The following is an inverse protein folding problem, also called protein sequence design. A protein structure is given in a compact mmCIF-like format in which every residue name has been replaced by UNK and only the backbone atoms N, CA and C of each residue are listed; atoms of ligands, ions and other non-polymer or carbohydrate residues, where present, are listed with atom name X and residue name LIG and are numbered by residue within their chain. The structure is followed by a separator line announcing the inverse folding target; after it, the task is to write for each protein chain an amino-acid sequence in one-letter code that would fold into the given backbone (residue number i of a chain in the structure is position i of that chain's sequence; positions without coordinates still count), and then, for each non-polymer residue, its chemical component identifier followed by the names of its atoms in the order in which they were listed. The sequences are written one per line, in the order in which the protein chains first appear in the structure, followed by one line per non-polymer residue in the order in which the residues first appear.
data_IF_909645210530
#
_entry.id   IF_909645210530
#
_cell.length_a   1.000
_cell.length_b   1.000
_cell.length_c   1.000
_cell.angle_alpha   90.00
_cell.angle_beta   90.00
_cell.angle_gamma   90.00
#
_symmetry.space_group_name_H-M   'P 1'
#
loop_
_entity.id
_entity.type
_entity.pdbx_description
1 polymer ?
#
# COMPACT_ATOMS: atom_id res chain seq x y z
N UNK A 1 -43.02 -60.85 0.42
CA UNK A 1 -42.92 -59.87 0.36
C UNK A 1 -42.39 -58.75 1.63
N UNK A 2 -41.38 -59.38 2.28
CA UNK A 2 -40.61 -58.68 3.35
C UNK A 2 -38.82 -58.96 3.24
N UNK A 3 -38.30 -58.36 2.71
CA UNK A 3 -36.73 -58.03 2.66
C UNK A 3 -35.88 -56.78 1.99
N UNK A 4 -36.92 -55.43 2.18
CA UNK A 4 -36.13 -54.56 1.46
C UNK A 4 -36.16 -53.50 2.15
N UNK A 5 -36.12 -53.34 3.55
CA UNK A 5 -36.21 -52.47 4.58
C UNK A 5 -35.02 -52.50 5.96
N UNK A 6 -34.01 -52.44 5.50
CA UNK A 6 -32.70 -52.55 6.60
C UNK A 6 -31.28 -52.12 5.54
N UNK A 7 -31.87 -51.42 4.62
CA UNK A 7 -29.95 -50.69 3.98
C UNK A 7 -30.17 -49.21 4.14
N UNK A 8 -30.56 -48.63 4.41
CA UNK A 8 -31.15 -47.13 4.42
C UNK A 8 -30.39 -46.11 5.70
N UNK A 9 -30.16 -47.18 7.00
CA UNK A 9 -29.34 -46.26 7.98
C UNK A 9 -27.81 -46.30 8.52
N UNK A 10 -27.20 -47.09 7.49
CA UNK A 10 -25.79 -46.87 7.18
C UNK A 10 -25.50 -45.74 7.00
N UNK A 11 -25.85 -45.05 6.25
CA UNK A 11 -25.26 -44.01 5.31
C UNK A 11 -25.68 -42.55 6.13
N UNK A 12 -26.20 -42.72 7.19
CA UNK A 12 -26.62 -41.54 8.36
C UNK A 12 -25.44 -41.15 9.38
N UNK A 13 -25.03 -42.48 9.79
CA UNK A 13 -23.45 -42.15 10.82
C UNK A 13 -22.40 -41.48 10.12
N UNK A 14 -22.20 -42.32 8.76
CA UNK A 14 -20.45 -41.83 7.94
C UNK A 14 -20.83 -40.40 7.98
N UNK A 15 -21.80 -39.80 7.40
CA UNK A 15 -21.88 -38.21 6.94
C UNK A 15 -21.73 -37.32 8.54
N UNK A 16 -22.37 -38.08 9.58
CA UNK A 16 -21.99 -36.97 10.83
C UNK A 16 -20.52 -36.98 11.58
N UNK A 17 -19.99 -38.35 11.49
CA UNK A 17 -18.58 -38.04 11.64
C UNK A 17 -17.48 -37.71 10.60
N UNK A 18 -18.03 -37.27 9.32
CA UNK A 18 -17.34 -36.38 8.51
C UNK A 18 -17.80 -35.04 8.81
N UNK A 19 -18.61 -34.81 9.32
CA UNK A 19 -18.86 -33.13 9.72
C UNK A 19 -18.26 -33.25 11.04
N UNK A 20 -17.28 -33.66 11.67
CA UNK A 20 -16.36 -32.81 12.59
C UNK A 20 -14.88 -32.93 11.83
N UNK A 21 -15.54 -31.26 11.86
CA UNK A 21 -14.38 -30.67 10.87
C UNK A 21 -13.05 -30.48 12.16
N UNK A 22 -11.96 -31.36 12.16
CA UNK A 22 -11.00 -31.03 12.95
C UNK A 22 -10.05 -29.70 12.25
N UNK A 23 -9.34 -28.84 12.87
CA UNK A 23 -9.01 -27.84 12.74
C UNK A 23 -7.76 -28.42 11.82
N UNK A 24 -7.28 -27.55 10.80
CA UNK A 24 -5.76 -28.47 10.12
C UNK A 24 -4.87 -28.22 11.01
N UNK A 25 -3.73 -29.53 11.51
CA UNK A 25 -2.51 -29.52 12.08
C UNK A 25 -1.53 -30.50 11.36
N UNK A 26 -0.63 -30.25 11.90
CA UNK A 26 0.24 -31.23 11.98
C UNK A 26 1.04 -31.63 12.76
N UNK A 27 0.80 -32.87 13.90
CA UNK A 27 1.42 -32.90 15.75
C UNK A 27 3.26 -33.23 15.10
N UNK A 28 3.00 -34.20 14.26
CA UNK A 28 4.28 -34.53 13.65
C UNK A 28 5.49 -33.91 13.44
N UNK A 29 4.77 -32.63 12.59
CA UNK A 29 5.72 -31.31 12.27
C UNK A 29 5.58 -30.94 13.40
N UNK A 30 5.14 -30.26 14.22
CA UNK A 30 5.44 -29.81 15.09
C UNK A 30 6.47 -30.26 16.49
N UNK A 31 6.06 -31.47 16.86
CA UNK A 31 7.14 -32.66 17.61
C UNK A 31 8.14 -32.25 16.71
N UNK A 32 8.60 -32.66 15.38
CA UNK A 32 9.93 -32.60 14.91
C UNK A 32 10.85 -30.78 15.03
N UNK A 33 9.54 -30.01 14.59
CA UNK A 33 10.63 -28.73 15.20
C UNK A 33 10.61 -28.93 16.86
N UNK A 34 9.87 -29.10 17.64
CA UNK A 34 10.14 -28.23 18.75
C UNK A 34 11.26 -29.75 19.47
N UNK A 35 11.69 -31.33 19.08
CA UNK A 35 12.45 -31.62 19.40
C UNK A 35 13.51 -31.62 18.63
N UNK A 36 13.84 -30.82 16.97
CA UNK A 36 14.98 -30.25 16.59
C UNK A 36 15.82 -29.54 17.50
N UNK A 37 14.86 -28.46 17.93
CA UNK A 37 15.09 -27.15 18.74
C UNK A 37 15.74 -27.81 20.08
N UNK A 38 15.13 -28.76 20.88
CA UNK A 38 15.60 -29.28 22.25
C UNK A 38 17.25 -29.36 21.91
N UNK A 39 17.47 -30.24 20.37
CA UNK A 39 18.69 -31.29 20.36
C UNK A 39 19.88 -30.00 19.36
N UNK A 40 19.50 -28.96 18.92
CA UNK A 40 20.09 -27.81 17.99
C UNK A 40 19.76 -26.31 18.42
N UNK A 41 20.25 -25.68 19.37
CA UNK A 41 19.25 -24.80 19.43
C UNK A 41 19.71 -23.84 18.31
N UNK A 42 21.05 -24.08 17.55
CA UNK A 42 21.38 -23.20 16.33
C UNK A 42 20.15 -23.32 15.02
N UNK A 43 19.37 -23.86 15.48
CA UNK A 43 18.12 -24.22 14.11
C UNK A 43 17.07 -23.35 14.77
N UNK A 44 17.35 -22.56 15.58
CA UNK A 44 16.39 -21.08 16.01
C UNK A 44 16.44 -19.88 15.30
N UNK A 45 17.52 -19.74 14.36
CA UNK A 45 17.48 -18.93 13.79
C UNK A 45 16.93 -19.32 12.16
N UNK A 46 16.98 -20.48 11.95
CA UNK A 46 16.10 -21.12 10.41
C UNK A 46 14.99 -21.08 10.93
N UNK A 47 14.04 -20.66 12.11
CA UNK A 47 12.69 -20.78 12.11
C UNK A 47 12.18 -20.04 12.88
N UNK A 48 12.68 -18.75 13.78
CA UNK A 48 12.24 -18.08 14.75
C UNK A 48 11.53 -16.76 13.99
N UNK A 49 11.88 -16.82 12.44
CA UNK A 49 10.98 -15.69 11.55
C UNK A 49 9.74 -16.43 11.10
N UNK A 50 9.82 -17.75 11.33
CA UNK A 50 8.90 -18.56 10.78
C UNK A 50 7.45 -18.76 11.72
N UNK A 51 8.12 -18.88 12.68
CA UNK A 51 6.75 -19.20 13.37
C UNK A 51 6.80 -18.30 14.97
N UNK A 52 5.55 -18.29 15.13
CA UNK A 52 5.35 -17.72 16.57
C UNK A 52 4.89 -18.93 17.79
N UNK A 53 4.46 -18.80 18.58
CA UNK A 53 4.10 -19.72 19.88
C UNK A 53 2.21 -19.62 18.98
N UNK A 54 1.77 -18.84 18.93
CA UNK A 54 0.71 -19.02 18.82
C UNK A 54 0.32 -20.35 16.95
N UNK A 55 1.22 -20.53 16.29
CA UNK A 55 0.88 -21.34 15.05
C UNK A 55 0.97 -22.43 15.34
N UNK A 56 1.70 -23.09 16.60
CA UNK A 56 1.38 -24.54 17.30
C UNK A 56 -0.37 -24.53 17.81
N UNK A 57 -0.74 -25.97 17.03
CA UNK A 57 -1.81 -26.23 17.41
C UNK A 57 -2.16 -26.67 18.34
N UNK A 58 -1.39 -27.54 19.48
CA UNK A 58 -1.11 -27.84 20.50
C UNK A 58 -1.16 -26.65 21.92
N UNK A 59 -1.38 -27.00 22.79
CA UNK A 59 -1.04 -26.04 23.80
C UNK A 59 -0.18 -26.25 24.40
N UNK A 60 -0.06 -27.23 24.85
CA UNK A 60 1.48 -27.91 25.24
C UNK A 60 3.00 -27.49 24.31
N UNK A 61 2.49 -27.48 23.18
CA UNK A 61 3.90 -27.30 22.12
C UNK A 61 4.14 -25.60 21.95
N UNK A 62 2.74 -24.98 22.87
CA UNK A 62 3.23 -23.18 22.14
C UNK A 62 3.73 -23.16 23.36
N UNK A 63 3.42 -23.77 24.55
CA UNK A 63 4.21 -23.60 26.09
C UNK A 63 5.71 -23.94 25.78
N UNK A 64 5.71 -24.97 25.28
CA UNK A 64 7.40 -25.46 24.61
C UNK A 64 8.14 -24.82 24.08
N UNK A 65 7.45 -24.22 22.84
CA UNK A 65 8.21 -23.24 21.88
C UNK A 65 8.37 -21.80 22.77
N UNK A 66 7.41 -20.96 23.18
CA UNK A 66 7.49 -20.09 24.23
C UNK A 66 8.90 -20.31 25.65
N UNK A 67 8.85 -21.46 25.77
CA UNK A 67 10.09 -21.60 27.01
C UNK A 67 11.41 -21.56 26.26
N UNK A 68 11.43 -22.06 25.13
CA UNK A 68 12.57 -22.37 24.32
C UNK A 68 13.07 -21.12 23.79
N UNK A 69 12.44 -20.29 23.24
CA UNK A 69 12.49 -18.85 22.73
C UNK A 69 12.77 -17.71 24.00
N UNK A 70 12.32 -17.81 25.28
CA UNK A 70 12.91 -16.96 26.43
C UNK A 70 14.23 -16.95 26.72
N UNK A 71 14.50 -18.81 26.76
CA UNK A 71 15.77 -18.97 26.81
C UNK A 71 16.73 -18.90 25.73
N UNK A 72 17.00 -19.02 24.29
CA UNK A 72 17.58 -18.91 23.69
C UNK A 72 17.84 -16.90 23.43
N UNK A 73 16.80 -16.30 23.57
CA UNK A 73 16.72 -14.94 23.49
C UNK A 73 17.41 -14.00 24.74
N UNK A 74 17.65 -14.73 26.00
CA UNK A 74 18.44 -14.68 27.35
C UNK A 74 19.97 -15.03 27.09
N UNK A 75 19.93 -15.92 25.59
CA UNK A 75 21.78 -16.56 25.73
C UNK A 75 21.69 -17.59 26.66
N UNK A 76 20.54 -18.28 26.74
CA UNK A 76 21.27 -20.03 27.95
C UNK A 76 20.20 -20.76 26.68
N UNK A 77 21.52 -21.73 27.18
CA UNK A 77 20.85 -22.79 26.27
C UNK A 77 19.33 -23.58 26.69
N UNK A 78 18.64 -23.84 25.44
CA UNK A 78 17.44 -24.75 25.51
C UNK A 78 17.62 -26.07 25.21
N UNK A 79 17.71 -26.99 26.59
CA UNK A 79 17.29 -28.31 26.39
C UNK A 79 16.45 -28.35 27.42
N UNK A 80 16.49 -30.26 26.52
CA UNK A 80 14.99 -30.72 27.87
C UNK A 80 15.03 -30.35 29.18
N UNK A 81 16.66 -30.14 30.09
CA UNK A 81 16.95 -29.91 31.86
C UNK A 81 16.13 -28.57 31.92
N UNK A 82 16.51 -27.76 31.14
CA UNK A 82 16.53 -26.06 31.15
C UNK A 82 15.02 -25.32 30.74
N UNK A 83 14.41 -26.32 29.84
CA UNK A 83 12.83 -26.21 29.06
C UNK A 83 12.42 -26.41 30.10
N UNK A 84 12.13 -27.37 30.83
CA UNK A 84 11.42 -28.17 32.04
C UNK A 84 11.79 -27.29 33.15
N UNK A 85 12.73 -26.57 33.77
CA UNK A 85 12.95 -25.42 34.75
C UNK A 85 11.83 -24.76 34.38
N UNK A 86 12.47 -23.72 33.47
CA UNK A 86 11.81 -23.22 33.18
C UNK A 86 10.18 -22.99 32.98
N UNK A 87 9.91 -24.10 32.62
CA UNK A 87 8.10 -24.68 32.58
C UNK A 87 7.99 -24.82 34.29
N UNK A 88 8.77 -25.05 34.98
CA UNK A 88 8.40 -25.19 35.96
C UNK A 88 8.14 -24.11 36.87
N UNK A 89 9.31 -23.09 36.86
CA UNK A 89 9.69 -21.99 37.16
C UNK A 89 8.05 -20.64 36.72
N UNK A 90 7.64 -20.87 35.63
CA UNK A 90 5.65 -20.57 35.41
C UNK A 90 4.57 -21.48 35.62
N UNK A 91 4.90 -22.15 36.53
CA UNK A 91 3.78 -23.42 37.08
C UNK A 91 3.09 -24.08 35.62
N UNK A 92 3.77 -24.11 34.37
CA UNK A 92 3.31 -25.17 33.82
C UNK A 92 3.88 -26.39 33.23
N UNK A 93 4.86 -26.52 34.07
CA UNK A 93 5.88 -28.31 33.94
C UNK A 93 4.65 -29.20 33.40
N UNK A 94 3.39 -29.41 34.74
CA UNK A 94 2.30 -30.11 34.28
C UNK A 94 1.50 -30.05 33.12
N UNK A 95 0.94 -29.26 32.82
CA UNK A 95 0.10 -29.00 32.22
C UNK A 95 0.89 -29.49 30.67
N UNK A 96 2.23 -29.59 30.46
CA UNK A 96 3.27 -29.87 29.52
C UNK A 96 3.21 -31.21 29.32
N UNK A 97 2.79 -32.17 30.44
CA UNK A 97 3.13 -33.40 30.37
C UNK A 97 4.85 -33.71 31.20
N UNK A 98 4.99 -32.89 31.97
CA UNK A 98 6.31 -33.26 32.36
C UNK A 98 7.67 -33.00 31.70
N UNK A 99 8.91 -33.90 32.31
CA UNK A 99 9.57 -33.99 32.24
C UNK A 99 9.97 -35.23 30.77
N UNK A 100 9.34 -36.56 30.96
CA UNK A 100 8.81 -37.76 30.21
C UNK A 100 8.47 -37.17 28.63
N UNK A 101 7.41 -35.93 28.71
CA UNK A 101 7.14 -35.36 27.39
C UNK A 101 8.14 -34.62 26.88
N UNK A 102 8.97 -34.10 27.19
CA UNK A 102 9.84 -33.45 26.93
C UNK A 102 10.79 -33.89 26.16
N UNK A 103 11.42 -35.11 26.83
CA UNK A 103 11.90 -36.35 26.55
C UNK A 103 11.40 -37.06 25.15
N UNK A 104 10.33 -36.91 24.95
CA UNK A 104 9.88 -37.54 23.77
C UNK A 104 9.61 -36.74 23.02
N UNK A 105 9.62 -35.57 22.58
CA UNK A 105 10.03 -34.57 21.33
C UNK A 105 11.01 -34.81 21.23
N UNK A 106 12.57 -34.64 22.32
CA UNK A 106 13.77 -34.38 21.73
C UNK A 106 14.12 -35.99 20.97
N UNK A 107 13.33 -37.23 21.68
CA UNK A 107 13.72 -38.42 20.50
C UNK A 107 12.67 -38.91 19.19
N UNK A 108 11.74 -37.98 18.97
CA UNK A 108 10.81 -38.11 18.01
C UNK A 108 11.47 -37.54 16.58
N UNK A 109 12.42 -36.76 16.41
CA UNK A 109 13.56 -35.87 15.03
C UNK A 109 13.64 -36.92 14.22
N UNK A 110 13.09 -36.74 13.06
CA UNK A 110 13.38 -38.09 11.72
C UNK A 110 14.41 -37.22 10.98
N UNK A 111 14.92 -35.71 11.44
CA UNK A 111 16.04 -35.34 10.83
C UNK A 111 16.40 -33.92 10.97
N UNK A 112 17.43 -33.14 11.93
CA UNK A 112 17.34 -32.16 12.58
C UNK A 112 17.51 -31.20 10.91
N UNK A 113 18.17 -31.73 10.06
CA UNK A 113 18.41 -30.89 8.39
C UNK A 113 17.43 -30.30 8.29
N UNK A 114 16.36 -31.35 8.00
CA UNK A 114 14.77 -30.31 7.90
C UNK A 114 13.69 -29.66 8.72
N UNK A 115 14.42 -29.70 9.29
CA UNK A 115 13.58 -28.44 10.25
C UNK A 115 12.80 -27.27 9.67
N UNK A 116 13.48 -26.37 8.85
CA UNK A 116 12.58 -25.43 8.16
C UNK A 116 11.40 -25.67 7.17
N UNK A 117 11.75 -26.89 6.68
CA UNK A 117 10.40 -27.39 5.95
C UNK A 117 9.28 -27.90 7.14
N UNK A 118 9.65 -28.47 8.14
CA UNK A 118 8.83 -28.71 9.57
C UNK A 118 7.78 -27.28 9.99
N UNK A 119 8.91 -26.27 10.16
CA UNK A 119 8.10 -25.11 10.18
C UNK A 119 7.39 -24.69 9.50
N UNK A 120 7.70 -24.61 8.06
CA UNK A 120 6.86 -24.34 6.85
C UNK A 120 5.38 -25.17 7.10
N UNK A 121 5.53 -26.17 7.10
CA UNK A 121 4.42 -27.20 7.27
C UNK A 121 3.61 -26.29 8.90
N UNK A 122 4.62 -26.38 9.63
CA UNK A 122 3.10 -26.09 11.01
C UNK A 122 2.59 -24.60 10.66
N UNK A 123 3.49 -23.66 9.98
CA UNK A 123 3.25 -21.89 9.47
C UNK A 123 2.13 -22.32 8.10
N UNK A 124 1.82 -23.18 7.73
CA UNK A 124 1.11 -23.78 6.22
C UNK A 124 -0.28 -23.62 6.90
N UNK A 125 0.10 -24.93 8.08
CA UNK A 125 -1.51 -25.32 8.65
C UNK A 125 -2.05 -24.22 9.78
N UNK A 126 -1.39 -23.60 10.55
CA UNK A 126 -1.81 -22.42 11.27
C UNK A 126 -2.68 -21.33 10.28
N UNK A 127 -2.13 -20.74 8.96
CA UNK A 127 -2.72 -20.05 8.02
C UNK A 127 -4.30 -20.51 7.49
N UNK A 128 -4.25 -21.53 7.69
CA UNK A 128 -5.66 -22.56 7.33
C UNK A 128 -6.31 -22.00 8.41
N UNK A 129 -5.66 -22.82 9.58
CA UNK A 129 -6.95 -22.53 10.90
C UNK A 129 -6.97 -21.28 10.84
N UNK A 130 -6.69 -19.89 11.08
CA UNK A 130 -6.77 -18.21 11.09
C UNK A 130 -8.35 -18.23 9.95
N UNK A 131 -7.86 -18.78 8.47
CA UNK A 131 -8.64 -18.96 7.48
C UNK A 131 -10.00 -19.41 8.11
N UNK A 132 -10.26 -20.89 8.80
CA UNK A 132 -11.45 -21.38 9.51
C UNK A 132 -11.70 -20.31 10.53
N UNK A 133 -11.28 -20.05 11.11
CA UNK A 133 -11.81 -18.98 12.21
C UNK A 133 -11.92 -17.41 11.95
N UNK A 134 -11.53 -17.28 10.96
CA UNK A 134 -11.61 -16.29 10.26
C UNK A 134 -13.22 -16.08 9.58
N UNK A 135 -13.67 -17.66 8.93
CA UNK A 135 -15.10 -18.00 7.92
C UNK A 135 -16.18 -17.84 8.90
N UNK A 136 -15.68 -18.65 9.92
CA UNK A 136 -16.60 -18.52 10.89
C UNK A 136 -16.98 -17.46 11.38
N UNK A 137 -16.35 -16.90 12.12
CA UNK A 137 -17.14 -15.15 12.47
C UNK A 137 -17.16 -14.72 11.07
N UNK A 138 -17.06 -14.54 10.11
CA UNK A 138 -17.51 -13.90 9.13
C UNK A 138 -19.63 -14.51 9.01
N UNK A 139 -19.26 -16.00 8.96
CA UNK A 139 -20.63 -16.36 8.83
C UNK A 139 -21.29 -15.72 9.92
N UNK A 140 -20.51 -16.19 11.30
CA UNK A 140 -21.45 -15.53 12.83
C UNK A 140 -22.29 -13.94 12.28
N UNK A 141 -21.10 -13.06 12.11
CA UNK A 141 -21.39 -11.85 11.74
C UNK A 141 -22.20 -11.90 10.65
N UNK A 142 -22.19 -12.02 9.99
CA UNK A 142 -23.56 -11.92 8.57
C UNK A 142 -24.68 -12.88 9.37
N UNK A 143 -25.12 -13.71 9.78
CA UNK A 143 -25.98 -14.43 10.38
C UNK A 143 -26.59 -13.38 11.94
N UNK A 144 -25.59 -12.73 12.13
CA UNK A 144 -26.37 -11.84 13.46
C UNK A 144 -25.48 -10.52 12.86
N UNK A 145 -26.65 -9.84 12.11
CA UNK A 145 -25.84 -8.65 12.12
C UNK A 145 -25.67 -7.36 13.19
N UNK A 146 -26.43 -7.46 14.00
CA UNK A 146 -27.12 -6.84 15.67
C UNK A 146 -27.34 -5.64 15.01
N UNK A 147 -27.99 -4.47 14.22
CA UNK A 147 -28.21 -3.69 13.69
C UNK A 147 -27.25 -2.92 12.85
N UNK A 148 -26.03 -3.42 13.07
CA UNK A 148 -25.06 -2.84 12.02
C UNK A 148 -24.93 -2.66 10.45
N UNK A 149 -24.71 -1.80 9.80
CA UNK A 149 -24.70 -1.68 8.34
C UNK A 149 -23.86 -3.17 7.49
N UNK A 150 -24.40 -3.14 6.47
CA UNK A 150 -23.97 -4.39 5.79
C UNK A 150 -22.83 -4.07 5.48
N UNK A 151 -22.16 -3.05 4.55
CA UNK A 151 -21.18 -2.24 4.61
C UNK A 151 -20.52 -2.09 4.97
N UNK A 152 -20.15 -2.42 6.37
CA UNK A 152 -19.19 -2.36 7.84
C UNK A 152 -18.85 -4.05 7.91
N UNK A 153 -20.07 -4.99 7.91
CA UNK A 153 -19.92 -6.04 8.21
C UNK A 153 -18.54 -7.17 6.80
N UNK A 154 -18.80 -6.16 5.74
CA UNK A 154 -18.30 -6.84 4.67
C UNK A 154 -16.99 -6.49 5.06
N UNK A 155 -16.69 -4.57 5.29
CA UNK A 155 -15.47 -4.62 5.52
C UNK A 155 -14.85 -5.29 6.65
N UNK A 156 -15.45 -5.42 7.68
CA UNK A 156 -14.71 -6.45 8.62
C UNK A 156 -14.56 -7.23 7.75
N UNK A 157 -14.93 -8.18 7.01
CA UNK A 157 -14.55 -9.65 6.70
C UNK A 157 -13.53 -9.51 5.50
N UNK A 158 -13.88 -8.10 4.50
CA UNK A 158 -12.38 -8.03 4.06
C UNK A 158 -11.02 -7.63 4.33
N UNK A 159 -11.08 -6.82 5.93
CA UNK A 159 -9.97 -7.02 6.64
C UNK A 159 -9.31 -8.29 7.36
N UNK A 160 -10.58 -8.82 7.67
CA UNK A 160 -9.97 -10.01 8.48
C UNK A 160 -9.33 -11.00 7.28
N UNK A 161 -9.65 -11.30 6.24
CA UNK A 161 -9.01 -12.27 5.07
C UNK A 161 -7.74 -11.24 5.12
N UNK A 162 -7.53 -9.91 4.38
CA UNK A 162 -6.68 -9.42 4.31
C UNK A 162 -4.96 -9.58 5.46
N UNK A 163 -5.63 -9.41 6.85
CA UNK A 163 -4.62 -9.53 7.93
C UNK A 163 -4.24 -11.20 7.90
N UNK A 164 -4.79 -11.93 7.48
CA UNK A 164 -4.32 -13.30 7.16
C UNK A 164 -3.43 -13.43 5.88
N UNK A 165 -3.54 -12.87 4.62
CA UNK A 165 -2.71 -12.81 3.40
C UNK A 165 -1.15 -12.09 3.88
N UNK A 166 -0.82 -10.76 4.35
CA UNK A 166 -0.27 -10.29 5.01
C UNK A 166 0.66 -10.99 5.44
N UNK A 167 0.23 -11.72 6.39
CA UNK A 167 1.07 -12.83 7.39
C UNK A 167 1.09 -13.84 6.40
N UNK A 168 0.91 -14.81 5.67
CA UNK A 168 1.65 -15.32 4.81
C UNK A 168 2.79 -14.54 3.88
N UNK A 169 2.48 -13.26 3.35
CA UNK A 169 3.34 -12.83 2.54
C UNK A 169 4.74 -12.11 3.40
N UNK A 170 4.61 -11.37 4.30
CA UNK A 170 6.11 -11.52 5.32
C UNK A 170 7.31 -12.11 4.82
N UNK A 171 6.83 -14.00 5.06
CA UNK A 171 7.82 -14.77 4.87
C UNK A 171 8.70 -14.59 3.05
N UNK A 172 8.18 -13.74 2.53
CA UNK A 172 9.20 -13.49 0.87
C UNK A 172 9.91 -12.70 1.40
N UNK A 173 10.16 -11.40 2.48
CA UNK A 173 10.84 -10.47 2.60
C UNK A 173 11.99 -10.66 3.95
N UNK A 174 12.80 -11.77 3.62
CA UNK A 174 14.30 -11.64 4.12
C UNK A 174 15.01 -10.79 3.75
N UNK A 175 16.64 -10.87 4.60
CA UNK A 175 17.55 -10.09 4.22
C UNK A 175 18.14 -10.59 2.69
N UNK A 176 18.23 -9.56 1.61
CA UNK A 176 19.17 -9.89 0.19
C UNK A 176 20.32 -9.54 0.66
N UNK A 177 20.89 -10.37 -0.12
CA UNK A 177 22.50 -10.64 0.00
C UNK A 177 22.84 -9.75 -1.22
N UNK A 178 24.17 -9.06 -0.70
CA UNK A 178 24.66 -7.77 -1.51
C UNK A 178 24.75 -8.24 -2.82
N UNK A 179 25.21 -9.34 -2.74
CA UNK A 179 26.01 -10.00 -4.48
C UNK A 179 24.97 -10.01 -5.00
N UNK A 180 23.35 -10.56 -4.84
CA UNK A 180 22.12 -10.53 -5.68
C UNK A 180 22.13 -8.85 -6.21
N UNK A 181 22.47 -8.18 -4.97
CA UNK A 181 21.34 -6.46 -5.49
C UNK A 181 22.37 -5.88 -6.41
N UNK A 182 23.70 -6.39 -6.12
CA UNK A 182 24.63 -5.70 -7.07
C UNK A 182 24.61 -6.36 -8.73
N UNK A 183 24.24 -7.52 -8.86
CA UNK A 183 23.91 -8.23 -10.21
C UNK A 183 22.60 -7.24 -10.69
N UNK A 184 21.74 -7.39 -9.91
CA UNK A 184 20.22 -6.52 -10.43
C UNK A 184 20.68 -5.04 -10.71
N UNK A 185 21.70 -4.82 -10.04
CA UNK A 185 21.85 -2.91 -10.28
C UNK A 185 23.08 -2.86 -11.57
N UNK A 186 23.49 -3.88 -11.64
CA UNK A 186 24.28 -3.76 -13.03
C UNK A 186 24.01 -4.11 -14.07
N UNK A 187 22.52 -5.03 -14.02
CA UNK A 187 21.44 -4.75 -15.19
C UNK A 187 21.15 -3.97 -15.59
N UNK A 188 20.44 -3.25 -15.04
CA UNK A 188 19.27 -1.51 -14.30
C UNK A 188 20.24 -0.49 -14.65
N UNK A 189 21.56 -0.72 -14.90
CA UNK A 189 22.81 0.25 -14.74
C UNK A 189 22.36 -0.21 -16.63
N UNK A 190 22.47 -1.26 -17.00
CA UNK A 190 23.34 -1.37 -18.49
C UNK A 190 21.64 -1.58 -19.29
N UNK A 191 20.41 -1.56 -18.98
CA UNK A 191 19.36 -1.19 -19.37
C UNK A 191 18.77 0.59 -19.60
N UNK A 192 19.72 1.02 -18.49
CA UNK A 192 19.50 2.64 -18.54
C UNK A 192 20.57 3.06 -19.93
N UNK A 193 21.71 2.74 -19.70
CA UNK A 193 22.93 2.82 -20.85
C UNK A 193 22.40 3.05 -22.04
N UNK A 194 21.95 1.88 -22.33
CA UNK A 194 21.25 1.77 -23.39
C UNK A 194 19.78 2.14 -24.32
N UNK A 195 19.30 2.70 -22.80
CA UNK A 195 18.04 3.87 -23.32
C UNK A 195 18.18 5.36 -23.39
N UNK A 196 18.52 6.05 -24.10
CA UNK A 196 18.60 7.47 -24.08
C UNK A 196 18.27 8.34 -23.53
N UNK A 197 16.93 8.16 -22.90
CA UNK A 197 15.89 8.56 -21.88
C UNK A 197 16.33 8.68 -20.76
N UNK A 198 16.89 10.50 -20.07
CA UNK A 198 17.38 10.50 -19.37
C UNK A 198 16.36 10.19 -18.08
N UNK A 199 15.19 9.77 -18.45
CA UNK A 199 13.90 9.45 -17.39
C UNK A 199 14.03 7.86 -16.50
N UNK A 200 14.17 7.53 -15.67
CA UNK A 200 14.48 6.13 -15.24
C UNK A 200 13.18 5.71 -14.65
N UNK A 201 12.50 6.79 -13.92
CA UNK A 201 10.46 6.50 -13.46
C UNK A 201 9.76 6.83 -14.04
N UNK A 202 8.72 6.96 -13.99
CA UNK A 202 7.51 7.35 -14.43
C UNK A 202 7.54 8.90 -15.20
N UNK A 203 7.56 8.92 -16.14
CA UNK A 203 7.75 10.70 -17.34
C UNK A 203 6.24 11.72 -16.20
N UNK A 204 6.97 12.67 -15.71
CA UNK A 204 5.64 13.51 -15.17
C UNK A 204 4.79 14.21 -17.02
N UNK A 205 5.60 14.41 -17.87
CA UNK A 205 5.25 14.78 -18.88
C UNK A 205 5.90 16.84 -18.82
N UNK A 206 6.45 16.83 -17.85
CA UNK A 206 7.29 18.22 -17.52
C UNK A 206 8.91 17.90 -17.44
N UNK A 207 9.72 18.70 -18.99
CA UNK A 207 10.87 18.81 -18.92
C UNK A 207 11.80 18.88 -17.96
N UNK A 208 11.41 19.91 -17.55
CA UNK A 208 12.75 20.49 -16.56
C UNK A 208 11.81 19.84 -14.99
N UNK A 209 11.25 19.10 -15.08
CA UNK A 209 10.55 18.40 -13.64
C UNK A 209 11.06 16.71 -13.37
N UNK A 210 11.05 16.17 -14.96
CA UNK A 210 11.38 15.11 -15.04
C UNK A 210 13.02 14.85 -14.87
N UNK A 211 13.41 16.17 -15.49
CA UNK A 211 15.12 16.39 -15.45
C UNK A 211 15.54 16.62 -14.26
N UNK A 212 14.82 16.71 -13.24
CA UNK A 212 15.12 16.80 -11.69
C UNK A 212 14.75 16.04 -11.09
N UNK A 213 13.80 15.11 -11.39
CA UNK A 213 13.49 13.77 -10.99
C UNK A 213 13.88 12.42 -11.34
N UNK A 214 14.48 12.51 -12.37
CA UNK A 214 14.44 11.30 -12.90
C UNK A 214 13.10 10.37 -13.79
N UNK A 215 12.03 11.52 -13.09
CA UNK A 215 10.60 10.65 -13.20
C UNK A 215 10.48 10.38 -12.16
N UNK A 216 8.98 9.78 -11.73
CA UNK A 216 8.72 9.13 -10.24
C UNK A 216 9.25 7.86 -10.14
N UNK A 217 9.72 7.43 -9.23
CA UNK A 217 10.10 6.59 -9.07
C UNK A 217 9.46 5.04 -8.51
N UNK A 218 9.43 3.99 -8.87
CA UNK A 218 8.06 2.45 -8.57
C UNK A 218 8.36 2.43 -6.83
N UNK A 219 7.07 2.88 -6.36
CA UNK A 219 7.33 2.70 -4.72
C UNK A 219 7.24 4.11 -4.12
N UNK A 220 7.75 5.14 -4.69
CA UNK A 220 7.66 6.55 -4.13
C UNK A 220 6.39 7.12 -3.75
N UNK A 221 6.43 8.20 -2.56
CA UNK A 221 5.15 8.28 -2.39
C UNK A 221 5.53 10.05 -1.96
N UNK A 222 4.80 10.63 -3.37
CA UNK A 222 4.84 11.95 -3.85
C UNK A 222 3.81 13.04 -3.33
N UNK A 223 4.05 14.08 -2.62
CA UNK A 223 2.87 14.73 -1.62
C UNK A 223 2.93 16.15 -2.71
N UNK A 224 2.12 16.63 -3.48
CA UNK A 224 1.93 17.75 -3.94
C UNK A 224 0.62 18.89 -2.95
N UNK A 225 1.33 19.59 -2.68
CA UNK A 225 0.85 20.63 -1.33
C UNK A 225 0.51 21.78 -2.24
N UNK A 226 -0.90 22.76 -2.00
CA UNK A 226 -1.15 23.83 -2.52
C UNK A 226 -1.78 24.54 -1.57
N UNK A 227 -2.12 26.04 -1.71
CA UNK A 227 -3.59 26.47 -1.37
C UNK A 227 -4.05 26.53 -2.26
N UNK A 228 -5.72 26.83 -1.88
CA UNK A 228 -6.58 26.55 -2.72
C UNK A 228 -6.48 27.17 -4.23
N UNK A 229 -7.05 26.90 -5.22
CA UNK A 229 -7.20 27.57 -6.55
C UNK A 229 -5.51 28.50 -6.81
N UNK A 230 -4.81 27.36 -6.54
CA UNK A 230 -3.02 27.44 -6.88
C UNK A 230 -3.06 26.02 -8.33
N UNK A 231 -3.58 25.58 -8.64
CA UNK A 231 -3.93 24.51 -9.67
C UNK A 231 -3.23 22.99 -9.24
N UNK A 232 -3.09 22.52 -8.03
CA UNK A 232 -3.07 21.12 -7.64
C UNK A 232 -3.87 20.32 -8.07
N UNK A 233 -4.90 19.92 -7.93
CA UNK A 233 -5.61 18.70 -8.96
C UNK A 233 -5.20 18.95 -10.38
N UNK A 234 -5.09 20.07 -10.49
CA UNK A 234 -4.91 20.25 -12.37
C UNK A 234 -3.45 20.10 -12.75
N UNK A 235 -2.56 20.27 -12.12
CA UNK A 235 -1.19 19.39 -11.95
C UNK A 235 -1.53 17.87 -12.14
N UNK A 236 -1.91 17.59 -11.22
CA UNK A 236 -1.99 15.91 -11.02
C UNK A 236 -2.33 15.54 -11.92
N UNK A 237 -3.65 15.63 -12.38
CA UNK A 237 -4.13 15.13 -13.82
C UNK A 237 -3.74 15.13 -15.02
N UNK A 238 -2.96 16.58 -15.10
CA UNK A 238 -1.63 16.57 -16.07
C UNK A 238 -0.99 15.69 -16.61
N UNK A 239 -0.40 15.10 -15.23
CA UNK A 239 0.52 14.33 -15.12
C UNK A 239 -0.19 13.01 -15.08
N UNK A 240 -0.99 12.79 -14.81
CA UNK A 240 -2.04 11.25 -14.88
C UNK A 240 -2.34 11.58 -16.42
N UNK A 241 -2.67 12.39 -17.07
CA UNK A 241 -3.07 12.32 -18.65
C UNK A 241 -1.81 11.54 -19.57
N UNK A 242 -0.74 12.63 -18.88
CA UNK A 242 0.42 12.30 -20.09
C UNK A 242 1.15 10.51 -19.86
N UNK A 243 1.01 10.10 -18.40
CA UNK A 243 1.12 9.22 -18.24
C UNK A 243 0.05 7.58 -18.81
N UNK A 244 -0.97 8.42 -18.94
CA UNK A 244 -2.28 7.74 -19.29
C UNK A 244 -2.24 7.66 -21.37
N UNK A 245 -2.13 8.81 -21.75
CA UNK A 245 -1.39 8.84 -22.80
C UNK A 245 -0.42 8.64 -23.83
N UNK A 246 0.33 9.06 -23.01
CA UNK A 246 2.10 8.90 -24.16
C UNK A 246 2.59 7.85 -23.89
N UNK A 247 2.88 7.59 -21.81
CA UNK A 247 3.52 5.94 -21.33
C UNK A 247 2.42 4.87 -21.85
N UNK A 248 1.27 4.94 -21.86
CA UNK A 248 0.47 3.76 -21.97
C UNK A 248 0.36 3.12 -21.00
N UNK A 249 0.80 3.52 -19.15
CA UNK A 249 0.25 2.76 -18.59
C UNK A 249 -1.16 3.33 -17.88
N UNK A 250 -1.65 2.11 -17.41
CA UNK A 250 -3.08 2.26 -16.65
C UNK A 250 -2.61 3.37 -15.15
N UNK A 251 -3.57 4.00 -14.73
CA UNK A 251 -3.61 5.20 -14.11
C UNK A 251 -4.76 5.24 -13.37
N UNK A 252 -4.74 5.18 -11.95
CA UNK A 252 -5.98 5.58 -10.75
C UNK A 252 -5.95 6.72 -10.41
N UNK A 253 -7.26 7.30 -10.72
CA UNK A 253 -7.15 9.10 -9.60
C UNK A 253 -8.52 8.11 -8.43
N UNK A 254 -8.14 8.79 -7.30
CA UNK A 254 -9.14 8.73 -6.83
C UNK A 254 -9.47 9.88 -5.63
N UNK A 255 -10.74 10.50 -6.18
CA UNK A 255 -10.80 11.69 -6.02
C UNK A 255 -12.25 11.93 -5.25
N UNK A 256 -11.94 12.79 -3.80
CA UNK A 256 -12.69 12.94 -3.35
C UNK A 256 -13.74 14.49 -2.95
N UNK A 257 -12.95 15.37 -3.51
CA UNK A 257 -13.29 16.36 -3.62
C UNK A 257 -14.15 16.74 -5.14
N UNK A 258 -13.70 16.17 -5.77
CA UNK A 258 -14.34 16.22 -7.41
C UNK A 258 -14.96 15.37 -7.71
N UNK A 259 -16.15 15.09 -8.17
CA UNK A 259 -17.08 14.21 -9.06
C UNK A 259 -16.53 14.11 -10.09
N UNK A 260 -16.32 12.56 -10.80
CA UNK A 260 -15.90 11.79 -11.77
C UNK A 260 -16.34 12.54 -13.35
N UNK A 261 -17.32 12.96 -13.28
CA UNK A 261 -17.65 13.87 -14.75
C UNK A 261 -17.44 15.31 -14.53
N UNK A 262 -17.07 15.82 -13.55
CA UNK A 262 -16.23 17.17 -13.45
C UNK A 262 -14.37 17.39 -13.87
N UNK A 263 -14.44 16.13 -13.39
CA UNK A 263 -13.21 15.74 -13.67
C UNK A 263 -12.67 14.93 -14.92
N UNK A 264 -13.81 14.10 -15.47
CA UNK A 264 -13.57 13.98 -17.34
C UNK A 264 -13.80 15.19 -17.84
N UNK A 265 -14.71 16.53 -17.98
CA UNK A 265 -14.40 17.84 -18.71
C UNK A 265 -13.61 18.43 -18.50
N UNK A 266 -12.43 18.69 -17.18
CA UNK A 266 -11.46 19.38 -17.14
C UNK A 266 -10.53 18.36 -18.14
N UNK A 267 -10.78 17.00 -18.44
CA UNK A 267 -9.80 16.42 -18.99
C UNK A 267 -9.74 16.55 -19.99
N UNK A 268 -10.70 16.53 -20.75
CA UNK A 268 -11.47 16.72 -22.20
C UNK A 268 -11.55 18.24 -22.32
N UNK A 269 -11.38 18.87 -21.72
CA UNK A 269 -10.89 20.59 -21.90
C UNK A 269 -9.22 20.78 -22.41
N UNK A 270 -8.17 19.85 -21.46
CA UNK A 270 -6.76 19.99 -21.21
C UNK A 270 -6.25 19.23 -22.63
N UNK A 271 -6.86 18.05 -22.96
CA UNK A 271 -6.76 17.50 -23.89
C UNK A 271 -6.59 18.48 -25.27
N UNK A 272 -8.32 18.96 -25.59
CA UNK A 272 -8.88 19.60 -26.68
C UNK A 272 -8.40 21.01 -26.68
N UNK A 273 -8.04 21.42 -25.61
CA UNK A 273 -7.46 23.04 -25.48
C UNK A 273 -8.64 23.52 -25.62
N UNK A 274 -9.78 23.21 -25.24
CA UNK A 274 -11.32 24.02 -25.28
C UNK A 274 -11.22 24.49 -23.77
N UNK A 275 -11.64 26.08 -23.96
CA UNK A 275 -12.19 26.64 -22.34
C UNK A 275 -13.23 26.18 -21.98
N UNK A 276 -13.10 26.11 -20.96
CA UNK A 276 -13.55 25.35 -19.73
C UNK A 276 -15.34 25.78 -19.44
N UNK A 277 -15.05 27.07 -19.35
CA UNK A 277 -16.71 27.63 -19.63
C UNK A 277 -17.35 27.71 -20.95
N UNK A 278 -16.81 27.06 -22.12
CA UNK A 278 -17.24 26.44 -23.10
C UNK A 278 -17.90 24.81 -22.98
N UNK A 279 -17.15 24.29 -22.79
CA UNK A 279 -17.79 23.08 -22.26
C UNK A 279 -18.68 22.79 -21.30
N UNK A 280 -18.69 23.59 -20.06
CA UNK A 280 -19.88 23.80 -19.19
C UNK A 280 -20.63 24.19 -19.35
N UNK A 281 -21.08 25.50 -20.42
CA UNK A 281 -22.54 25.82 -20.92
C UNK A 281 -22.83 25.29 -22.66
N UNK A 282 -21.93 24.47 -22.64
CA UNK A 282 -22.24 23.84 -24.08
C UNK A 282 -22.11 24.47 -25.40
N UNK A 283 -21.85 26.33 -25.12
CA UNK A 283 -21.30 26.95 -25.77
C UNK A 283 -20.03 26.94 -26.76
N UNK A 284 -19.88 26.07 -27.29
CA UNK A 284 -18.61 25.59 -28.37
C UNK A 284 -18.46 26.48 -29.68
N UNK A 285 -17.21 26.71 -29.69
CA UNK A 285 -17.30 27.49 -31.30
C UNK A 285 -16.56 26.16 -32.30
N UNK A 286 -17.24 26.21 -33.71
CA UNK A 286 -16.72 25.83 -34.71
C UNK A 286 -15.81 24.83 -34.54
N UNK A 287 -14.59 25.39 -34.25
CA UNK A 287 -13.35 25.07 -34.05
C UNK A 287 -12.93 24.16 -33.20
N UNK A 288 -13.97 24.31 -31.94
CA UNK A 288 -13.91 23.55 -31.13
C UNK A 288 -14.30 22.06 -31.12
N UNK A 289 -15.31 22.16 -31.70
CA UNK A 289 -15.86 20.84 -32.17
C UNK A 289 -15.16 19.74 -32.60
N UNK A 290 -14.14 20.24 -33.46
CA UNK A 290 -13.54 19.34 -34.12
C UNK A 290 -12.13 18.18 -33.07
N UNK A 291 -11.80 19.42 -32.22
CA UNK A 291 -10.95 19.22 -31.03
C UNK A 291 -11.98 18.47 -29.91
N UNK A 292 -12.99 18.77 -29.74
CA UNK A 292 -13.80 18.26 -28.74
C UNK A 292 -13.69 16.67 -29.58
N UNK A 293 -13.97 16.36 -30.83
CA UNK A 293 -14.34 15.14 -30.98
C UNK A 293 -12.75 14.16 -31.23
N UNK A 294 -11.51 14.83 -31.44
CA UNK A 294 -10.51 14.49 -31.31
C UNK A 294 -9.75 14.04 -29.71
N UNK A 295 -10.16 14.81 -28.82
CA UNK A 295 -10.21 14.26 -27.49
C UNK A 295 -10.38 13.48 -27.00
N UNK A 296 -11.71 13.13 -27.29
CA UNK A 296 -12.41 12.29 -26.63
C UNK A 296 -11.99 10.59 -27.33
N UNK A 297 -11.91 10.84 -28.72
CA UNK A 297 -10.99 9.59 -30.01
C UNK A 297 -10.16 9.06 -28.81
N UNK A 298 -9.27 9.95 -28.44
CA UNK A 298 -7.92 9.64 -27.58
C UNK A 298 -8.33 9.04 -26.02
N UNK A 299 -9.42 9.55 -25.52
CA UNK A 299 -9.36 9.44 -24.42
C UNK A 299 -10.06 8.43 -24.13
N UNK A 300 -10.91 7.69 -25.35
CA UNK A 300 -11.35 6.24 -25.57
C UNK A 300 -10.41 5.03 -25.56
N UNK A 301 -9.05 5.30 -25.07
CA UNK A 301 -8.41 4.53 -25.73
C UNK A 301 -7.67 4.14 -24.38
N UNK A 302 -7.67 5.27 -23.63
CA UNK A 302 -6.48 5.30 -22.38
C UNK A 302 -7.04 4.60 -20.68
N UNK A 303 -6.22 4.35 -20.51
CA UNK A 303 -6.51 3.26 -19.12
C UNK A 303 -6.60 4.31 -17.73
N UNK A 304 -7.11 5.10 -18.12
CA UNK A 304 -7.46 6.07 -16.92
C UNK A 304 -8.74 6.03 -15.96
N UNK A 305 -8.66 5.30 -14.87
CA UNK A 305 -9.67 5.06 -14.43
C UNK A 305 -9.90 6.21 -13.01
N UNK A 306 -11.08 6.48 -12.90
CA UNK A 306 -11.38 7.83 -11.90
C UNK A 306 -12.29 6.49 -10.95
N UNK A 307 -11.92 7.03 -9.48
CA UNK A 307 -13.07 6.83 -8.16
C UNK A 307 -13.38 7.98 -7.53
N UNK A 308 -14.73 8.45 -7.39
CA UNK A 308 -15.31 9.50 -6.62
C UNK A 308 -15.87 9.23 -5.43
N UNK A 309 -15.36 7.65 -4.86
CA UNK A 309 -15.88 7.62 -3.46
C UNK A 309 -15.39 8.65 -2.10
N UNK A 310 -16.61 8.26 -1.70
CA UNK A 310 -16.28 9.88 -0.56
C UNK A 310 -15.60 9.13 0.82
N UNK A 311 -15.04 9.94 1.38
CA UNK A 311 -14.53 9.42 2.52
C UNK A 311 -13.31 8.31 2.73
N UNK A 312 -12.93 7.83 1.88
CA UNK A 312 -12.30 6.16 2.05
C UNK A 312 -11.22 6.41 2.85
N UNK A 313 -11.37 5.28 3.46
CA UNK A 313 -9.96 4.73 4.39
C UNK A 313 -8.86 4.15 3.43
N UNK A 314 -7.65 4.65 4.01
CA UNK A 314 -6.31 3.62 3.38
C UNK A 314 -6.43 2.83 3.20
N UNK A 315 -7.17 1.90 3.94
CA UNK A 315 -7.53 0.00 3.26
C UNK A 315 -8.49 0.23 2.55
N UNK A 316 -9.55 0.96 2.06
CA UNK A 316 -10.48 0.48 0.75
C UNK A 316 -9.94 1.07 -0.16
N UNK A 317 -9.18 2.01 0.02
CA UNK A 317 -8.16 3.02 -1.42
C UNK A 317 -7.26 1.80 -1.63
N UNK A 318 -6.70 0.85 -0.52
CA UNK A 318 -5.54 0.06 -0.84
C UNK A 318 -6.37 -1.24 -1.45
N UNK A 319 -7.02 -1.42 -1.42
CA UNK A 319 -8.26 -2.74 -1.75
C UNK A 319 -9.00 -2.21 -2.74
N UNK A 320 -8.71 -1.14 -3.86
CA UNK A 320 -9.91 -0.66 -4.84
C UNK A 320 -8.71 -0.73 -5.51
N UNK A 321 -7.33 -0.12 -5.18
CA UNK A 321 -5.79 -0.07 -6.38
C UNK A 321 -5.62 -1.11 -6.69
N UNK A 322 -5.68 -2.16 -5.46
CA UNK A 322 -5.41 -3.81 -5.82
C UNK A 322 -6.19 -4.50 -6.61
N UNK A 323 -7.50 -3.98 -6.84
CA UNK A 323 -8.37 -4.74 -7.33
C UNK A 323 -8.65 -4.41 -8.99
N UNK A 324 -8.09 -2.81 -9.17
CA UNK A 324 -7.56 -2.39 -10.33
C UNK A 324 -6.16 -2.76 -11.34
N UNK A 325 -5.03 -3.20 -10.29
CA UNK A 325 -4.14 -3.43 -10.74
C UNK A 325 -3.97 -4.75 -11.46
N UNK A 326 -5.06 -5.70 -10.54
CA UNK A 326 -4.78 -7.10 -11.16
C UNK A 326 -6.58 -7.33 -12.49
N UNK A 327 -6.73 -6.17 -12.74
CA UNK A 327 -7.64 -5.85 -14.23
C UNK A 327 -6.52 -5.57 -14.58
N UNK A 328 -6.24 -4.57 -14.91
CA UNK A 328 -4.97 -3.69 -15.80
C UNK A 328 -3.63 -4.14 -15.77
N UNK A 329 -3.45 -4.99 -14.96
CA UNK A 329 -1.66 -5.21 -15.12
C UNK A 329 -1.01 -3.98 -14.01
N UNK A 330 0.48 -3.70 -14.18
CA UNK A 330 0.74 -2.48 -13.36
C UNK A 330 0.38 -1.34 -13.76
N UNK A 331 -0.12 -0.66 -12.59
CA UNK A 331 -0.10 0.43 -12.55
C UNK A 331 0.90 1.15 -12.77
N UNK A 332 0.77 2.48 -13.32
CA UNK A 332 1.86 3.47 -13.98
C UNK A 332 1.50 4.72 -12.65
N UNK A 333 0.85 5.14 -12.61
CA UNK A 333 0.26 6.04 -11.97
C UNK A 333 -0.80 6.18 -10.16
N UNK A 334 -0.72 6.52 -9.23
CA UNK A 334 -2.04 6.81 -7.79
C UNK A 334 -2.29 7.87 -7.87
N UNK A 335 -3.29 8.38 -8.05
CA UNK A 335 -3.59 9.97 -7.65
C UNK A 335 -4.38 9.79 -6.60
N UNK A 336 -4.04 10.63 -5.44
CA UNK A 336 -5.45 10.84 -4.10
C UNK A 336 -5.74 12.18 -4.25
N UNK A 337 -6.65 12.80 -4.06
CA UNK A 337 -7.07 13.90 -3.85
C UNK A 337 -8.75 13.90 -2.72
N UNK A 338 -8.29 14.76 -1.60
CA UNK A 338 -6.60 14.96 -1.27
C UNK A 338 -6.89 13.99 0.44
N UNK A 339 -5.47 14.56 0.56
CA UNK A 339 -5.32 13.34 2.13
C UNK A 339 -6.60 13.62 3.22
N UNK A 340 -6.64 15.26 3.53
CA UNK A 340 -7.48 15.36 4.41
C UNK A 340 -9.33 15.28 4.32
N UNK A 341 -9.47 14.71 2.83
CA UNK A 341 -11.07 13.76 3.05
C UNK A 341 -10.42 12.65 3.24
N UNK A 342 -9.79 11.84 3.40
CA UNK A 342 -9.73 10.75 3.95
C UNK A 342 -10.00 10.07 5.11
N UNK A 343 -11.04 8.94 5.77
CA UNK A 343 -11.48 8.61 6.71
C UNK A 343 -10.08 8.14 7.49
N UNK A 344 -9.94 8.78 9.33
CA UNK A 344 -9.26 7.46 9.49
C UNK A 344 -9.70 6.48 10.13
N UNK A 345 -9.20 5.53 11.12
CA UNK A 345 -9.75 4.19 11.73
C UNK A 345 -10.02 4.90 13.30
N UNK A 346 -10.17 5.87 13.57
CA UNK A 346 -10.83 6.13 15.00
C UNK A 346 -11.33 7.13 14.97
N UNK A 347 -12.85 6.81 15.65
CA UNK A 347 -14.07 8.15 15.41
C UNK A 347 -13.85 9.76 16.48
N UNK A 348 -12.48 9.94 16.92
CA UNK A 348 -12.31 10.52 17.85
C UNK A 348 -11.37 11.33 17.07
N UNK A 349 -12.29 13.12 17.90
CA UNK A 349 -11.34 14.74 16.67
C UNK A 349 -9.77 14.78 17.49
N UNK A 350 -9.65 14.22 18.66
CA UNK A 350 -7.98 14.88 19.12
C UNK A 350 -6.86 14.22 18.49
N UNK A 351 -7.32 13.96 17.24
CA UNK A 351 -5.44 13.45 17.12
C UNK A 351 -5.65 13.59 15.33
N UNK A 352 -5.82 14.67 14.63
CA UNK A 352 -6.36 14.39 13.86
C UNK A 352 -4.69 14.28 12.78
N UNK A 353 -3.06 15.16 13.10
CA UNK A 353 -2.02 14.89 12.90
C UNK A 353 -1.98 13.27 13.14
N UNK A 354 -2.30 12.27 13.93
CA UNK A 354 -2.08 11.16 14.02
C UNK A 354 -2.65 10.39 12.82
N UNK A 355 -3.85 10.54 12.10
CA UNK A 355 -4.64 10.27 11.47
C UNK A 355 -3.92 10.05 10.46
N UNK A 356 -3.58 11.18 9.96
CA UNK A 356 -2.73 12.16 8.74
C UNK A 356 -1.58 10.97 8.21
N UNK A 357 -0.51 10.98 9.58
CA UNK A 357 0.19 10.03 9.81
C UNK A 357 -0.02 8.66 9.46
N UNK A 358 -1.14 7.95 9.94
CA UNK A 358 -1.50 6.56 9.37
C UNK A 358 -1.89 6.51 8.29
N UNK A 359 -2.55 7.41 7.66
CA UNK A 359 -2.73 7.55 5.93
C UNK A 359 -1.48 7.75 5.37
N UNK A 360 -0.54 8.63 5.57
CA UNK A 360 0.66 8.77 4.70
C UNK A 360 1.36 7.27 4.81
N UNK A 361 1.67 6.63 6.02
CA UNK A 361 1.99 5.41 6.07
C UNK A 361 1.21 4.49 5.11
N UNK A 362 0.31 4.00 5.17
CA UNK A 362 -0.55 3.77 4.40
C UNK A 362 -0.36 3.72 2.96
N UNK A 363 -0.43 4.96 2.64
CA UNK A 363 -0.19 5.47 1.06
C UNK A 363 1.00 4.63 0.61
N UNK A 364 2.09 5.35 1.30
CA UNK A 364 3.91 4.76 1.05
C UNK A 364 3.98 3.65 0.94
N UNK A 365 2.99 2.47 2.13
CA UNK A 365 2.94 0.80 1.89
C UNK A 365 2.71 0.34 0.49
N UNK A 366 1.40 0.93 0.03
CA UNK A 366 0.41 0.99 -1.12
C UNK A 366 1.42 1.30 -2.59
N UNK A 367 2.40 2.38 -2.06
CA UNK A 367 3.63 2.58 -3.65
C UNK A 367 4.32 1.59 -3.90
N UNK A 368 4.91 1.21 -2.40
CA UNK A 368 5.73 0.06 -2.18
C UNK A 368 5.45 -1.10 -3.06
N UNK A 369 3.54 -1.65 -2.35
CA UNK A 369 3.60 -3.05 -2.87
C UNK A 369 3.19 -3.08 -4.10
N UNK A 370 2.75 -1.69 -4.51
CA UNK A 370 2.12 -1.87 -6.30
C UNK A 370 3.54 -2.02 -7.07
N UNK A 371 4.47 -1.43 -6.18
CA UNK A 371 5.65 -0.81 -7.43
C UNK A 371 5.40 0.49 -7.97
N UNK A 372 4.46 1.23 -7.63
CA UNK A 372 3.93 2.40 -8.42
C UNK A 372 4.04 3.63 -7.56
N UNK A 373 4.50 5.01 -8.10
CA UNK A 373 4.52 5.89 -7.44
C UNK A 373 3.00 6.29 -7.25
N UNK A 374 2.86 6.81 -6.28
CA UNK A 374 1.73 7.64 -5.60
C UNK A 374 1.82 9.27 -5.44
N UNK A 375 1.18 9.46 -6.16
CA UNK A 375 0.78 10.99 -6.00
C UNK A 375 -0.73 11.49 -4.95
N UNK A 376 -0.22 11.70 -3.69
CA UNK A 376 -1.09 12.60 -2.35
C UNK A 376 -1.16 14.20 -2.90
N UNK A 377 -2.30 14.32 -2.78
CA UNK A 377 -2.79 16.09 -2.81
C UNK A 377 -3.09 16.02 -1.45
N UNK A 378 -2.72 17.70 -1.20
CA UNK A 378 -2.67 18.22 0.77
C UNK A 378 -2.81 19.20 -0.06
N UNK A 379 -3.64 20.09 0.88
CA UNK A 379 -3.78 21.32 1.57
C UNK A 379 -3.11 22.13 2.40
N UNK A 380 -2.34 23.15 1.98
CA UNK A 380 -1.22 23.67 3.33
C UNK A 380 -2.49 25.34 3.80
N UNK A 381 -1.77 24.95 5.47
CA UNK A 381 -2.42 25.73 6.40
C UNK A 381 -2.48 27.15 5.53
N UNK A 382 -3.43 27.79 6.26
CA UNK A 382 -3.65 29.68 5.85
C UNK A 382 -2.38 30.54 6.50
N UNK A 383 -1.71 29.82 7.16
CA UNK A 383 -0.63 30.65 7.75
C UNK A 383 -0.05 31.19 6.37
N UNK A 384 0.61 30.52 6.11
CA UNK A 384 1.01 30.62 4.29
C UNK A 384 0.94 32.30 3.60
N UNK A 385 -0.43 32.71 3.69
CA UNK A 385 -1.19 33.87 3.05
C UNK A 385 -0.77 35.10 4.04
N UNK A 386 -0.45 35.03 5.52
CA UNK A 386 0.08 36.18 6.85
C UNK A 386 1.30 36.27 6.63
N UNK A 387 2.20 35.64 5.47
CA UNK A 387 3.90 36.08 5.49
C UNK A 387 3.78 37.08 4.55
N UNK A 388 5.06 38.24 4.56
CA UNK A 388 5.10 38.55 3.15
C UNK A 388 5.82 37.82 2.01
N UNK A 389 6.34 36.87 2.58
CA UNK A 389 6.72 36.05 1.63
C UNK A 389 5.59 34.94 1.03
N UNK A 390 5.25 34.58 0.31
CA UNK A 390 3.74 33.86 0.43
C UNK A 390 4.01 32.79 -0.34
N UNK A 391 5.35 32.49 -0.57
CA UNK A 391 5.99 30.98 -1.49
C UNK A 391 5.75 29.89 -0.25
N UNK A 392 5.30 28.99 -0.20
CA UNK A 392 5.36 27.85 0.30
C UNK A 392 6.75 27.17 1.13
N UNK A 393 7.08 26.36 2.17
CA UNK A 393 7.81 25.94 2.81
C UNK A 393 7.45 24.58 3.55
N UNK A 394 8.15 23.97 3.76
CA UNK A 394 7.94 22.53 4.79
C UNK A 394 6.84 22.79 5.70
N UNK A 395 7.37 23.83 6.66
CA UNK A 395 6.55 23.72 7.84
C UNK A 395 4.88 24.28 7.54
N UNK A 396 4.37 24.47 6.26
CA UNK A 396 3.11 25.27 6.10
C UNK A 396 2.71 23.78 5.84
N UNK A 397 2.77 22.16 6.27
CA UNK A 397 2.28 20.94 5.90
C UNK A 397 2.05 20.62 7.76
N UNK A 398 1.60 22.02 8.79
CA UNK A 398 2.42 21.41 10.31
C UNK A 398 1.50 20.82 10.66
N UNK A 399 0.58 20.01 10.36
CA UNK A 399 -0.65 18.92 10.93
C UNK A 399 -0.08 17.58 10.86
N UNK A 400 1.04 17.59 9.69
CA UNK A 400 1.54 16.16 8.97
C UNK A 400 2.89 16.42 9.13
N UNK A 401 3.64 16.55 10.18
CA UNK A 401 5.08 15.70 10.44
C UNK A 401 5.07 14.95 10.16
N UNK A 402 4.43 13.12 10.36
CA UNK A 402 4.55 12.26 9.37
C UNK A 402 4.49 12.42 7.97
N UNK A 403 3.41 12.96 7.68
CA UNK A 403 4.05 13.26 5.90
C UNK A 403 4.89 13.60 5.71
N UNK A 404 5.41 14.52 6.28
CA UNK A 404 7.09 15.06 5.85
C UNK A 404 8.29 14.02 5.82
N UNK A 405 8.31 13.13 7.25
CA UNK A 405 9.09 11.93 7.60
C UNK A 405 9.04 10.76 5.88
N UNK A 406 7.47 10.57 5.96
CA UNK A 406 6.86 9.41 5.06
C UNK A 406 7.55 9.19 3.35
N UNK A 407 7.07 10.72 2.69
CA UNK A 407 7.03 11.27 1.64
C UNK A 407 8.57 11.11 1.20
N UNK A 408 8.71 10.89 -0.26
CA UNK A 408 10.43 10.55 -1.15
C UNK A 408 10.31 12.48 -1.63
N UNK A 409 9.00 12.77 -2.17
CA UNK A 409 9.12 13.73 -2.71
C UNK A 409 8.52 14.79 -2.33
N UNK A 410 8.86 15.89 -1.91
CA UNK A 410 7.19 17.34 -1.47
C UNK A 410 7.38 18.33 -2.50
N UNK A 411 6.29 18.48 -3.07
CA UNK A 411 6.12 19.59 -3.67
C UNK A 411 5.10 21.18 -3.52
N UNK A 412 5.60 22.13 -3.85
CA UNK A 412 4.55 22.70 -3.69
C UNK A 412 3.74 23.65 -4.80
N UNK A 413 2.98 24.25 -4.79
CA UNK A 413 2.57 24.87 -6.30
C UNK A 413 2.33 26.56 -5.73
N UNK A 414 3.11 27.15 -6.41
CA UNK A 414 3.19 28.92 -5.79
C UNK A 414 2.54 29.42 -7.12
N UNK A 415 2.08 30.70 -7.22
CA UNK A 415 1.59 31.01 -8.26
C UNK A 415 1.41 33.00 -7.89
N UNK A 416 2.35 33.70 -8.65
CA UNK A 416 2.33 35.05 -8.13
C UNK A 416 1.37 35.72 -8.43
N UNK A 417 0.75 35.52 -9.36
CA UNK A 417 -0.13 36.18 -10.05
C UNK A 417 -1.29 36.40 -9.08
N UNK A 418 -1.37 35.40 -8.39
CA UNK A 418 -2.98 35.15 -7.94
C UNK A 418 -2.73 35.76 -6.59
N UNK A 419 -1.94 36.22 -6.00
CA UNK A 419 -1.48 37.55 -4.78
C UNK A 419 -1.44 38.76 -5.23
N UNK A 420 -0.46 38.84 -6.42
CA UNK A 420 -0.34 40.33 -6.58
C UNK A 420 -1.33 40.68 -7.80
N UNK A 421 -2.02 40.24 -8.62
CA UNK A 421 -2.89 40.37 -9.81
C UNK A 421 -1.96 41.28 -10.59
N UNK A 422 -2.56 42.35 -11.12
CA UNK A 422 -2.11 43.16 -12.00
C UNK A 422 -0.50 43.83 -11.77
N UNK A 423 0.46 43.60 -10.68
CA UNK A 423 1.22 43.93 -10.39
C UNK A 423 2.33 42.63 -10.06
N UNK A 424 2.01 41.77 -11.14
CA UNK A 424 2.84 40.19 -11.51
C UNK A 424 3.58 40.44 -12.18
N UNK A 425 4.72 39.98 -12.35
CA UNK A 425 6.17 40.14 -13.12
C UNK A 425 5.66 39.06 -14.31
N UNK A 426 5.44 38.10 -13.94
CA UNK A 426 5.35 36.65 -14.54
C UNK A 426 4.01 36.24 -14.72
N UNK A 427 2.93 36.86 -15.45
CA UNK A 427 1.37 36.45 -15.76
C UNK A 427 1.29 34.98 -16.09
N UNK A 428 0.79 33.96 -15.76
CA UNK A 428 0.49 32.93 -16.16
C UNK A 428 1.33 31.57 -15.76
N UNK A 429 2.68 32.11 -15.03
CA UNK A 429 3.49 31.28 -14.47
C UNK A 429 3.38 31.14 -13.45
N UNK A 430 3.19 29.57 -13.09
CA UNK A 430 3.68 28.96 -11.91
C UNK A 430 4.91 28.61 -11.81
N UNK A 431 5.42 28.07 -10.24
CA UNK A 431 6.28 27.85 -9.38
C UNK A 431 6.14 26.35 -9.21
N UNK A 432 7.02 25.35 -9.50
CA UNK A 432 6.53 24.29 -8.88
C UNK A 432 7.92 23.48 -7.99
N UNK A 433 8.00 23.79 -6.90
CA UNK A 433 8.53 24.01 -5.79
C UNK A 433 8.98 22.87 -5.26
N UNK A 434 10.09 22.21 -5.12
CA UNK A 434 10.76 20.95 -4.87
C UNK A 434 11.22 21.08 -3.51
N UNK A 435 10.78 21.51 -2.36
CA UNK A 435 11.02 21.37 -1.18
C UNK A 435 11.81 20.16 -0.42
N UNK A 436 11.58 18.95 -1.10
CA UNK A 436 12.32 17.37 -0.61
C UNK A 436 11.78 16.85 -1.64
N UNK A 437 13.12 15.95 -1.57
CA UNK A 437 13.45 15.17 -2.50
C UNK A 437 15.10 13.91 -1.87
N UNK A 438 14.12 12.86 -1.73
CA UNK A 438 14.98 11.38 -0.89
C UNK A 438 16.35 11.50 -1.72
N UNK A 439 16.22 10.89 -3.33
CA UNK A 439 16.92 10.26 -3.90
C UNK A 439 18.07 11.64 -5.26
N UNK A 440 17.61 12.89 -5.05
CA UNK A 440 17.85 13.71 -5.79
C UNK A 440 17.95 15.62 -5.14
N UNK A 441 17.84 16.65 -6.12
CA UNK A 441 18.42 17.74 -5.56
C UNK A 441 16.95 18.10 -5.19
N UNK A 442 16.59 19.08 -4.80
CA UNK A 442 15.44 20.32 -4.47
C UNK A 442 16.13 21.41 -5.66
N UNK A 443 14.55 21.96 -5.40
CA UNK A 443 14.66 23.14 -6.87
C UNK A 443 13.30 23.61 -7.33
N UNK A 444 13.43 24.64 -7.82
CA UNK A 444 12.16 25.20 -8.15
C UNK A 444 11.95 24.79 -10.33
N UNK A 445 10.73 24.56 -10.38
CA UNK A 445 10.78 24.40 -11.60
C UNK A 445 9.59 25.43 -12.31
N UNK A 446 9.62 26.53 -13.18
CA UNK A 446 8.71 27.23 -13.60
C UNK A 446 7.94 26.89 -14.84
N UNK A 447 6.81 26.41 -14.61
CA UNK A 447 5.72 25.56 -15.62
C UNK A 447 4.84 27.20 -16.32
N UNK A 448 4.05 27.05 -17.29
CA UNK A 448 3.15 27.92 -17.90
C UNK A 448 2.01 27.07 -17.03
N UNK A 449 0.68 27.89 -17.09
CA UNK A 449 -0.62 28.01 -16.44
C UNK A 449 -1.95 28.35 -17.30
N UNK A 450 -2.45 27.74 -17.96
CA UNK A 450 -3.21 28.18 -18.98
C UNK A 450 -4.46 28.08 -18.64
N UNK A 451 -5.17 29.11 -17.54
CA UNK A 451 -6.07 28.88 -16.80
C UNK A 451 -7.62 28.87 -17.55
N UNK A 452 -7.59 29.59 -19.11
CA UNK A 452 -9.08 28.98 -19.47
C UNK A 452 -9.11 27.52 -19.75
N UNK A 453 -8.12 26.78 -19.99
CA UNK A 453 -8.20 25.32 -20.42
C UNK A 453 -7.31 24.02 -19.31
N UNK A 454 -7.24 25.37 -18.15
CA UNK A 454 -6.83 24.60 -16.38
C UNK A 454 -5.71 23.62 -16.91
N UNK A 455 -4.68 23.62 -17.67
CA UNK A 455 -3.34 22.95 -18.26
C UNK A 455 -2.07 23.86 -18.00
N UNK A 456 -1.32 23.27 -17.11
CA UNK A 456 0.15 23.39 -16.97
C UNK A 456 1.24 22.82 -18.22
N UNK A 457 1.76 23.46 -18.67
CA UNK A 457 3.00 23.49 -19.62
C UNK A 457 3.94 23.32 -19.41
N UNK A 458 5.36 22.72 -20.02
CA UNK A 458 6.46 23.17 -19.90
C UNK A 458 6.84 24.62 -20.58
N UNK A 459 7.43 25.82 -19.84
CA UNK A 459 8.29 26.67 -20.75
C UNK A 459 9.19 26.50 -21.80
N UNK A 460 8.73 27.05 -22.87
CA UNK A 460 9.78 26.99 -24.06
C UNK A 460 11.42 27.60 -23.49
N UNK A 461 12.54 26.33 -23.30
CA UNK A 461 13.28 26.84 -22.87
C UNK A 461 13.76 27.98 -23.58
N UNK A 462 13.53 28.93 -23.30
CA UNK A 462 14.85 30.10 -24.20
C UNK A 462 16.37 29.88 -23.85
N UNK A 463 16.75 29.77 -24.78
CA UNK A 463 18.51 29.36 -24.55
C UNK A 463 18.73 30.36 -23.76
N UNK A 464 19.19 30.13 -22.55
CA UNK A 464 20.01 30.37 -21.52
C UNK A 464 20.91 29.73 -21.58
N UNK A 465 22.09 30.09 -22.14
CA UNK A 465 23.46 29.33 -21.84
C UNK A 465 24.38 29.91 -20.71
N UNK A 466 24.68 29.51 -20.32
CA UNK A 466 26.09 29.40 -19.05
C UNK A 466 25.50 29.44 -17.27
N UNK A 467 25.48 27.82 -16.93
CA UNK A 467 26.39 28.21 -15.59
C UNK A 467 26.56 26.68 -15.60
#
# INVERSE_FOLDING_TARGET
MSAVLSAVDDYGHDRQVAQLRIPPHSIEAESSVLGGLLLDNGAWDRVSDLLSDADFYRYEHRLVHGAIGRLINASRPADVITVFEQLQSLGKAEEVGGLSYLNSLAQYVPSAGNIRRYAEIVRERSILRKLVSASDEIATNAFNPQGRPVADIVDEAEQKIFNIGEQGSRMKQGFQAMDTLVVQLLDRVQEMADNPNDVTGVPTGFYDLDRLTAGFQAGDLIVLAARPSMGKTALAINIAEHVALNEGLPVAVFSMEMGAAQLAVRIVGSIGRIDQSHLRTGKLTDEEWPRLTEAIEKLRNISLHIDESAGLTSSQLRANARRLARQCGQLGLIVVDYLQLMSGSSSSDENRATELGEISRGLKMLAKELKCPVIALSQLNRSVETRPDKRPMMSDLRESGAIEQDADIIMFIYRDEYYTKDACKEPGVAEVIIAKQRNGPTGVVKLAFLKPITKFESLASGNTGDF
#
